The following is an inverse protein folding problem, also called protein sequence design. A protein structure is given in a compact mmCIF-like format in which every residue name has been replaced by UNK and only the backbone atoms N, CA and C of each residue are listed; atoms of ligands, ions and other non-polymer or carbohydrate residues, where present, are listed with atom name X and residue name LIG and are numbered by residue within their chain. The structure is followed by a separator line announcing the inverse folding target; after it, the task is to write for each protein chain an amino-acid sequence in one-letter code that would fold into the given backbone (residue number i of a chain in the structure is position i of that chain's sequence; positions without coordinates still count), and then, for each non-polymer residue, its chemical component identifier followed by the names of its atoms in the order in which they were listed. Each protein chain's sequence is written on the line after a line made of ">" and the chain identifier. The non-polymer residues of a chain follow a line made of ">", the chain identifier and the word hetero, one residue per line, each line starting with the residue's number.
data_IF_084765845499
#
_entry.id   IF_084765845499
#
_cell.length_a   1.000
_cell.length_b   1.000
_cell.length_c   1.000
_cell.angle_alpha   90.00
_cell.angle_beta   90.00
_cell.angle_gamma   90.00
#
_symmetry.space_group_name_H-M   'P 1'
#
loop_
_entity.id
_entity.type
_entity.pdbx_description
1 polymer ?
#
# COMPACT_ATOMS: atom_id res chain seq x y z
N UNK A 1 17.22 4.37 10.84
CA UNK A 1 15.51 4.24 10.64
C UNK A 1 15.31 3.96 9.44
N UNK A 2 15.87 4.66 7.99
CA UNK A 2 16.12 4.84 6.85
C UNK A 2 15.84 3.18 6.33
N UNK A 3 16.91 2.44 6.98
CA UNK A 3 17.45 0.54 6.69
C UNK A 3 16.44 0.37 6.92
N UNK A 4 15.64 0.50 7.94
CA UNK A 4 14.24 -0.21 8.24
C UNK A 4 13.31 -0.48 7.55
N UNK A 5 13.19 1.35 7.07
CA UNK A 5 12.00 1.12 5.70
C UNK A 5 12.47 0.71 4.94
N UNK A 6 13.39 0.87 4.51
CA UNK A 6 14.22 0.27 2.90
C UNK A 6 14.10 -1.54 2.52
N UNK A 7 14.60 -1.67 4.07
CA UNK A 7 13.89 -3.35 4.00
C UNK A 7 12.98 -3.62 3.93
N UNK A 8 12.03 -3.07 5.15
CA UNK A 8 10.61 -3.19 4.60
C UNK A 8 9.74 -2.63 3.06
N UNK A 9 10.04 -1.85 2.74
CA UNK A 9 9.63 -1.71 1.40
C UNK A 9 9.66 -2.52 0.83
N UNK A 10 11.01 -3.19 0.21
CA UNK A 10 11.39 -4.29 -0.73
C UNK A 10 10.98 -5.18 -0.12
N UNK A 11 10.75 -5.97 0.89
CA UNK A 11 10.06 -6.94 1.08
C UNK A 11 8.56 -7.49 1.33
N UNK A 12 8.13 -5.98 1.38
CA UNK A 12 6.35 -5.48 1.14
C UNK A 12 6.01 -5.51 0.16
N UNK A 13 6.84 -5.34 -0.74
CA UNK A 13 6.53 -4.60 -2.23
C UNK A 13 7.10 -6.27 -3.00
N UNK A 14 7.92 -7.04 -2.27
CA UNK A 14 7.71 -7.74 -3.15
C UNK A 14 6.87 -9.21 -2.95
N UNK A 15 6.00 -8.98 -1.70
CA UNK A 15 5.03 -10.09 -1.18
C UNK A 15 3.76 -9.56 -2.07
N UNK A 16 3.71 -8.09 -2.05
CA UNK A 16 2.46 -7.42 -2.51
C UNK A 16 2.30 -7.98 -4.48
N UNK A 17 3.65 -7.97 -5.10
CA UNK A 17 4.09 -8.30 -6.50
C UNK A 17 3.53 -9.53 -6.95
N UNK A 18 4.50 -10.61 -5.91
CA UNK A 18 3.60 -11.93 -5.69
C UNK A 18 2.40 -12.41 -5.38
N UNK A 19 1.66 -11.47 -5.11
CA UNK A 19 -0.03 -12.13 -4.65
C UNK A 19 -0.61 -11.31 -6.15
N UNK A 20 -0.10 -10.22 -6.52
CA UNK A 20 -0.39 -10.00 -7.50
C UNK A 20 -0.31 -10.72 -8.77
N UNK A 21 0.55 -11.13 -8.86
CA UNK A 21 0.87 -12.23 -10.34
C UNK A 21 0.12 -13.33 -9.88
N UNK A 22 0.25 -14.04 -8.90
CA UNK A 22 -0.51 -15.28 -8.40
C UNK A 22 -2.33 -15.28 -8.61
N UNK A 23 -2.64 -13.79 -8.51
CA UNK A 23 -4.31 -13.29 -8.55
C UNK A 23 -4.67 -13.41 -10.12
N UNK A 24 -3.43 -12.27 -11.20
CA UNK A 24 -3.44 -12.33 -12.53
C UNK A 24 -3.52 -14.09 -13.40
N UNK A 25 -2.80 -14.79 -12.62
CA UNK A 25 -2.43 -16.41 -13.13
C UNK A 25 -3.84 -17.18 -12.59
N UNK A 26 -4.31 -16.73 -12.08
CA UNK A 26 -5.62 -17.81 -10.88
C UNK A 26 -4.84 -18.54 -10.24
N UNK A 27 -3.84 -18.07 -9.43
CA UNK A 27 -3.16 -19.48 -8.46
C UNK A 27 -3.94 -18.83 -6.98
N UNK A 28 -4.39 -17.83 -6.35
CA UNK A 28 -4.54 -17.59 -5.23
C UNK A 28 -5.45 -19.25 -5.00
N UNK A 29 -5.62 -19.45 -3.52
CA UNK A 29 -6.12 -19.97 -2.71
C UNK A 29 -7.61 -19.56 -3.08
N UNK A 30 -9.12 -20.65 -3.01
CA UNK A 30 -10.86 -20.53 -3.33
C UNK A 30 -10.83 -20.02 -1.71
N UNK A 31 -9.99 -20.11 -0.67
CA UNK A 31 -10.38 -19.48 0.42
C UNK A 31 -10.91 -17.55 0.50
N UNK A 32 -10.00 -17.37 -0.80
CA UNK A 32 -9.67 -15.30 -0.96
C UNK A 32 -10.81 -15.23 -1.77
N UNK A 33 -11.71 -16.03 -2.34
CA UNK A 33 -12.83 -16.36 -3.30
C UNK A 33 -14.07 -16.28 -2.65
N UNK A 34 -13.91 -16.95 -1.33
CA UNK A 34 -15.20 -17.09 -0.76
C UNK A 34 -15.44 -16.36 0.62
N UNK A 35 -14.77 -15.34 0.93
CA UNK A 35 -14.79 -14.57 2.35
C UNK A 35 -15.08 -13.60 1.89
N UNK A 36 -16.67 -12.86 2.44
CA UNK A 36 -16.96 -11.51 1.70
C UNK A 36 -15.92 -10.42 2.53
N UNK A 37 -15.75 -9.53 1.48
CA UNK A 37 -15.25 -8.62 1.60
C UNK A 37 -13.22 -8.82 2.50
N UNK A 38 -13.33 -9.96 1.94
CA UNK A 38 -11.49 -10.44 2.17
C UNK A 38 -10.73 -9.63 1.29
N UNK A 39 -11.04 -9.26 0.20
CA UNK A 39 -10.28 -8.59 -0.78
C UNK A 39 -9.98 -7.03 -0.52
N UNK A 40 -11.42 -6.29 -0.36
CA UNK A 40 -11.10 -4.77 0.58
C UNK A 40 -10.38 -4.65 1.59
N UNK A 41 -10.38 -5.76 2.57
CA UNK A 41 -9.17 -5.67 3.70
C UNK A 41 -8.03 -6.14 3.18
N UNK A 42 -7.32 -6.67 2.28
CA UNK A 42 -6.58 -7.26 1.72
C UNK A 42 -5.72 -5.69 0.75
N UNK A 43 -6.97 -5.09 0.28
CA UNK A 43 -6.35 -3.88 -0.21
C UNK A 43 -5.95 -2.62 0.26
N UNK A 44 -6.33 -2.66 1.48
CA UNK A 44 -6.56 -2.03 2.58
C UNK A 44 -5.24 -2.25 3.43
N UNK A 45 -4.99 -3.01 3.63
CA UNK A 45 -3.53 -3.58 4.43
C UNK A 45 -2.43 -3.71 3.59
N UNK A 46 -2.38 -4.33 2.60
CA UNK A 46 -1.28 -4.34 1.24
C UNK A 46 -0.64 -3.15 0.75
N UNK A 47 -1.54 -2.17 0.35
CA UNK A 47 -1.35 -1.24 -0.19
C UNK A 47 -1.16 0.17 1.03
N UNK A 48 -1.88 -0.22 2.08
CA UNK A 48 -1.29 0.81 3.09
C UNK A 48 -0.11 0.38 3.39
N UNK A 49 0.65 -0.75 3.52
CA UNK A 49 1.84 -1.17 4.11
C UNK A 49 2.97 -1.14 2.77
N UNK A 50 2.10 -0.80 1.72
CA UNK A 50 3.57 0.17 0.63
C UNK A 50 3.42 1.27 1.15
N UNK A 51 2.54 2.00 1.08
CA UNK A 51 2.86 3.60 1.90
C UNK A 51 3.55 3.96 3.04
N UNK A 52 2.93 3.16 4.03
CA UNK A 52 3.90 3.09 5.59
C UNK A 52 5.36 2.89 5.13
N UNK A 53 6.05 1.85 4.55
CA UNK A 53 7.37 1.83 3.94
C UNK A 53 8.08 2.93 3.23
N UNK A 54 7.19 3.22 2.11
CA UNK A 54 7.71 4.05 0.79
C UNK A 54 7.68 5.86 1.38
N UNK A 55 6.87 6.23 2.35
CA UNK A 55 6.71 7.29 3.11
C UNK A 55 7.98 7.54 4.47
N UNK A 56 8.28 6.18 4.81
CA UNK A 56 9.30 6.29 5.58
C UNK A 56 10.84 6.04 4.81
N UNK A 57 10.91 5.53 4.05
CA UNK A 57 11.65 5.38 2.90
C UNK A 57 12.35 6.84 2.55
N UNK A 58 11.31 7.53 1.93
CA UNK A 58 11.00 8.89 1.61
C UNK A 58 11.49 9.68 2.57
N UNK A 59 12.00 9.15 3.66
CA UNK A 59 11.81 10.46 4.99
C UNK A 59 10.87 11.29 5.20
N UNK A 60 9.37 10.60 5.03
CA UNK A 60 8.38 11.46 5.18
C UNK A 60 8.35 12.91 3.98
N UNK A 61 8.59 12.82 3.25
CA UNK A 61 8.82 14.12 2.13
C UNK A 61 7.13 14.23 2.01
N UNK A 62 7.17 15.90 1.83
CA UNK A 62 5.86 16.58 1.33
C UNK A 62 5.80 16.69 0.38
N UNK A 63 4.46 16.65 -0.56
CA UNK A 63 4.53 17.09 -1.82
C UNK A 63 4.13 18.80 -1.91
N UNK A 64 3.03 19.41 -1.85
CA UNK A 64 3.14 20.78 -1.60
C UNK A 64 3.21 21.42 -0.55
N UNK A 65 4.11 22.25 0.06
CA UNK A 65 4.74 23.45 0.86
C UNK A 65 4.55 22.71 2.32
N UNK A 66 5.07 21.43 2.36
CA UNK A 66 4.89 20.90 3.91
C UNK A 66 3.65 20.15 4.07
N UNK A 67 2.76 19.98 3.31
CA UNK A 67 1.40 19.62 2.83
C UNK A 67 1.28 18.42 2.14
N UNK A 68 1.02 17.08 2.77
CA UNK A 68 0.79 15.56 2.01
C UNK A 68 1.81 14.83 2.19
N UNK A 69 1.79 13.61 1.80
CA UNK A 69 3.21 12.95 1.58
C UNK A 69 3.53 11.92 -0.02
N UNK A 70 4.44 12.61 -0.37
CA UNK A 70 5.08 12.13 -0.96
C UNK A 70 4.80 10.88 -1.73
N UNK A 71 5.25 9.81 -0.29
CA UNK A 71 4.92 8.11 -0.75
C UNK A 71 3.89 7.77 -0.87
N UNK A 72 2.46 8.68 -0.13
CA UNK A 72 1.21 8.31 -0.21
C UNK A 72 0.81 8.60 -1.60
N UNK A 73 1.28 9.72 -2.35
CA UNK A 73 0.60 10.40 -3.30
C UNK A 73 1.42 9.44 -4.65
N UNK A 74 2.52 8.80 -4.53
CA UNK A 74 2.83 7.85 -5.57
C UNK A 74 2.01 6.54 -5.21
N UNK A 75 2.20 5.98 -3.75
CA UNK A 75 1.24 4.66 -3.76
C UNK A 75 -0.24 4.66 -4.57
N UNK A 76 -1.22 6.07 -4.14
CA UNK A 76 -2.20 6.07 -4.68
C UNK A 76 -2.48 6.20 -6.43
N UNK A 77 -1.80 6.91 -6.89
CA UNK A 77 -1.25 6.90 -8.31
C UNK A 77 -1.31 5.29 -8.98
N UNK A 78 -0.21 4.50 -8.48
CA UNK A 78 0.08 3.03 -8.85
C UNK A 78 -0.79 2.58 -8.61
N UNK A 79 -1.99 2.56 -7.08
CA UNK A 79 -3.02 1.68 -7.18
C UNK A 79 -4.30 2.21 -7.90
N UNK A 80 -4.51 3.20 -8.37
CA UNK A 80 -5.39 3.62 -9.45
C UNK A 80 -4.65 2.71 -10.85
N UNK A 81 -3.50 3.10 -11.21
CA UNK A 81 -3.10 2.36 -12.12
C UNK A 81 -3.26 0.96 -12.44
N UNK A 82 -2.73 0.39 -11.06
CA UNK A 82 -3.44 -0.68 -11.46
C UNK A 82 -4.87 -1.75 -10.99
N UNK A 83 -5.79 -0.52 -10.51
CA UNK A 83 -7.03 -1.16 -10.37
C UNK A 83 -7.86 -1.00 -11.72
N UNK A 84 -7.08 0.31 -12.48
CA UNK A 84 -7.33 0.55 -13.81
C UNK A 84 -7.27 -0.76 -14.89
N UNK A 85 -5.34 -1.48 -14.50
CA UNK A 85 -5.43 -2.41 -15.59
C UNK A 85 -5.98 -3.68 -15.18
N UNK A 86 -6.40 -4.05 -13.92
CA UNK A 86 -7.74 -4.98 -13.69
C UNK A 86 -8.78 -5.27 -14.78
N UNK A 87 -8.89 -3.77 -15.27
CA UNK A 87 -10.27 -4.20 -16.18
C UNK A 87 -9.92 -4.94 -17.68
N UNK A 88 -8.52 -5.16 -17.88
CA UNK A 88 -8.36 -5.68 -18.59
C UNK A 88 -7.66 -7.59 -18.50
N UNK A 89 -7.85 -7.53 -17.24
CA UNK A 89 -8.02 -9.33 -16.84
C UNK A 89 -9.26 -9.64 -16.77
N UNK A 90 -9.16 -11.29 -17.22
CA UNK A 90 -10.44 -11.94 -17.01
C UNK A 90 -10.51 -12.54 -15.30
N UNK A 91 -9.52 -12.97 -15.04
CA UNK A 91 -9.46 -13.17 -13.67
C UNK A 91 -8.97 -12.14 -12.59
N UNK A 92 -9.45 -10.61 -12.72
CA UNK A 92 -9.70 -9.78 -11.66
C UNK A 92 -11.03 -8.68 -12.23
N UNK A 93 -11.19 -8.00 -10.80
CA UNK A 93 -12.68 -7.21 -10.60
C UNK A 93 -11.92 -6.07 -10.23
N UNK A 94 -12.20 -4.96 -11.33
CA UNK A 94 -12.02 -3.91 -11.14
C UNK A 94 -13.07 -2.59 -10.56
N UNK A 95 -13.23 -2.19 -9.06
CA UNK A 95 -14.30 -1.68 -8.95
C UNK A 95 -13.61 -0.62 -7.70
N UNK A 96 -14.86 0.50 -7.64
CA UNK A 96 -14.65 1.52 -7.07
C UNK A 96 -14.31 1.55 -5.34
N UNK A 97 -15.03 0.64 -4.84
CA UNK A 97 -14.59 0.09 -3.53
C UNK A 97 -13.21 -0.37 -3.34
N UNK A 98 -12.14 -1.07 -4.04
CA UNK A 98 -11.42 -1.49 -3.80
C UNK A 98 -10.10 -0.16 -3.91
N UNK A 99 -10.17 -0.06 -4.95
CA UNK A 99 -9.22 1.67 -5.27
C UNK A 99 -9.97 2.77 -3.61
N UNK A 100 -11.35 2.45 -3.22
CA UNK A 100 -11.35 3.47 -1.51
C UNK A 100 -10.60 2.84 -0.94
N UNK A 101 -10.74 1.93 -0.68
CA UNK A 101 -10.19 1.05 0.60
C UNK A 101 -8.27 0.59 0.31
N UNK A 102 -7.79 1.10 -1.20
CA UNK A 102 -6.19 1.05 -1.41
C UNK A 102 -6.18 2.64 -0.68
N UNK A 103 -6.85 3.60 -0.98
CA UNK A 103 -6.74 4.85 -0.21
C UNK A 103 -6.75 5.43 0.62
N UNK A 104 -7.73 4.70 1.75
CA UNK A 104 -7.87 4.70 2.99
C UNK A 104 -6.65 3.74 3.49
N UNK A 105 -6.41 2.89 2.99
CA UNK A 105 -5.31 2.10 3.62
C UNK A 105 -3.89 3.06 3.63
N UNK A 106 -3.67 3.65 2.48
CA UNK A 106 -2.59 4.76 2.19
C UNK A 106 -2.83 5.99 3.55
N UNK A 107 -3.92 6.50 3.15
CA UNK A 107 -4.16 7.90 4.17
C UNK A 107 -3.39 7.18 5.78
N UNK A 108 -4.23 6.26 6.60
CA UNK A 108 -4.22 5.49 7.71
C UNK A 108 -2.74 4.58 7.91
N UNK A 109 -2.00 4.15 6.86
CA UNK A 109 -0.57 3.85 6.81
C UNK A 109 0.30 5.14 7.04
N UNK A 110 0.49 5.71 5.84
CA UNK A 110 1.12 7.20 6.23
C UNK A 110 1.31 7.73 7.48
N UNK A 111 -0.13 8.03 8.16
CA UNK A 111 -0.23 8.54 9.61
C UNK A 111 0.83 7.83 10.33
N UNK A 112 0.78 6.13 10.11
CA UNK A 112 1.13 5.42 11.48
C UNK A 112 2.68 5.37 11.15
N UNK A 113 3.16 5.50 9.82
CA UNK A 113 4.58 5.63 9.71
C UNK A 113 5.54 6.68 10.18
N UNK A 114 4.75 7.99 10.29
CA UNK A 114 4.77 9.81 10.32
C UNK A 114 4.78 9.47 12.21
N UNK A 115 4.13 8.92 12.53
CA UNK A 115 3.55 8.79 14.13
C UNK A 115 5.29 7.76 14.77
N UNK A 116 5.39 6.63 14.18
CA UNK A 116 6.39 6.13 14.54
C UNK A 116 8.17 6.92 14.20
N UNK A 117 7.89 7.68 13.18
CA UNK A 117 9.02 8.56 12.66
C UNK A 117 9.13 9.45 13.77
N UNK A 118 8.16 10.22 14.21
CA UNK A 118 8.44 11.00 15.68
C UNK A 118 8.57 10.63 16.46
N UNK A 119 8.32 9.71 17.16
CA UNK A 119 8.26 8.80 18.58
C UNK A 119 9.40 8.44 18.96
N UNK A 120 10.59 8.39 17.58
CA UNK A 120 11.87 7.48 17.69
C UNK A 120 12.90 8.74 17.71
N UNK A 121 12.52 10.19 17.09
CA UNK A 121 13.36 11.58 16.67
C UNK A 121 13.23 11.91 18.25
N UNK A 122 11.89 12.11 19.37
CA UNK A 122 11.99 12.41 20.57
C UNK A 122 13.04 11.15 21.98
N UNK A 123 12.65 9.82 21.29
CA UNK A 123 13.82 9.15 22.50
C UNK A 123 15.64 9.37 22.01
N UNK A 124 15.84 9.75 20.95
CA UNK A 124 17.14 10.51 21.02
C UNK A 124 17.65 11.61 21.34
N UNK A 125 16.84 12.35 21.71
CA UNK A 125 16.60 13.97 22.14
C UNK A 125 16.84 14.18 23.49
#
# INVERSE_FOLDING_TARGET
>A
MTSFFRRGLIGHTALVVAIGIGAYAGGLPAVFGALPRLDLVMHLILIGGVAFFLDGALRHRAIFRGRGSLGGAIVIALAGAEEWAQRFSPRRSSTFSDFAADVVGVLVFVWLARRIGRSAQRADA
#
